data_IF_210038088553
#
_entry.id   IF_210038088553
#
_cell.length_a   1.000
_cell.length_b   1.000
_cell.length_c   1.000
_cell.angle_alpha   90.00
_cell.angle_beta   90.00
_cell.angle_gamma   90.00
#
_symmetry.space_group_name_H-M   'P 1'
#
loop_
_entity.id
_entity.type
_entity.pdbx_description
1 polymer ?
#
# COMPACT_ATOMS: atom_id res chain seq x y z
N UNK A 1 -22.30 -17.35 1.36
CA UNK A 1 -21.30 -17.85 2.96
C UNK A 1 -20.22 -18.39 2.20
N UNK A 2 -19.26 -17.78 2.11
CA UNK A 2 -18.44 -17.89 1.83
C UNK A 2 -17.32 -18.95 2.62
N UNK A 3 -17.24 -20.44 2.89
CA UNK A 3 -16.37 -20.62 3.44
C UNK A 3 -14.90 -20.09 3.76
N UNK A 4 -14.62 -19.72 5.12
CA UNK A 4 -12.92 -18.81 5.47
C UNK A 4 -12.28 -20.64 5.41
N UNK A 5 -11.80 -20.50 4.44
CA UNK A 5 -10.62 -21.21 4.90
C UNK A 5 -9.67 -21.32 5.65
N UNK A 6 -9.67 -21.16 6.68
CA UNK A 6 -9.00 -20.91 8.08
C UNK A 6 -7.85 -21.89 7.66
N UNK A 7 -6.29 -21.49 7.15
CA UNK A 7 -5.02 -22.26 7.55
C UNK A 7 -5.08 -22.42 8.90
N UNK A 8 -4.76 -23.62 9.26
CA UNK A 8 -4.32 -24.04 10.61
C UNK A 8 -3.09 -22.83 11.03
N UNK A 9 -2.85 -22.48 12.35
CA UNK A 9 -1.91 -21.96 12.82
C UNK A 9 -0.65 -22.38 13.01
N UNK A 10 0.59 -21.73 11.38
CA UNK A 10 1.66 -21.94 11.59
C UNK A 10 2.87 -21.70 12.71
N UNK A 11 3.49 -22.49 13.04
CA UNK A 11 4.80 -22.59 14.13
C UNK A 11 5.47 -21.17 14.50
N UNK A 12 5.58 -20.61 13.83
CA UNK A 12 5.96 -19.02 13.20
C UNK A 12 5.22 -18.13 13.79
N UNK A 13 3.84 -18.04 13.65
CA UNK A 13 2.77 -17.31 13.91
C UNK A 13 3.09 -16.54 14.91
N UNK A 14 3.34 -16.98 16.28
CA UNK A 14 3.69 -16.76 17.62
C UNK A 14 4.98 -15.68 17.56
N UNK A 15 6.01 -16.43 17.03
CA UNK A 15 7.29 -15.65 16.29
C UNK A 15 6.99 -14.41 15.65
N UNK A 16 6.12 -14.32 15.03
CA UNK A 16 5.95 -12.73 13.76
C UNK A 16 5.30 -12.33 14.50
N UNK A 17 4.26 -12.38 15.84
CA UNK A 17 3.22 -11.85 16.36
C UNK A 17 4.38 -10.92 17.74
N UNK A 18 5.32 -11.83 18.25
CA UNK A 18 6.05 -11.26 19.26
C UNK A 18 6.97 -10.02 18.61
N UNK A 19 7.22 -10.52 17.44
CA UNK A 19 8.49 -9.35 16.20
C UNK A 19 7.03 -7.88 15.83
N UNK A 20 6.04 -8.27 15.57
CA UNK A 20 4.85 -6.94 15.76
C UNK A 20 4.69 -6.26 16.77
N UNK A 21 4.64 -6.60 17.81
CA UNK A 21 4.36 -5.59 19.20
C UNK A 21 5.61 -5.04 19.47
N UNK A 22 6.56 -5.84 19.43
CA UNK A 22 7.99 -5.26 19.64
C UNK A 22 8.14 -4.03 18.94
N UNK A 23 7.78 -4.32 17.54
CA UNK A 23 8.63 -3.33 16.36
C UNK A 23 7.12 -2.05 16.78
N UNK A 24 5.89 -2.33 16.91
CA UNK A 24 4.61 -1.48 17.70
C UNK A 24 5.68 -1.08 19.07
N UNK A 25 6.37 -1.76 19.86
CA UNK A 25 6.49 -0.52 21.09
C UNK A 25 7.74 0.53 20.83
N UNK A 26 8.62 0.25 20.17
CA UNK A 26 9.93 0.75 19.38
C UNK A 26 9.47 1.97 18.67
N UNK A 27 8.39 1.76 17.77
CA UNK A 27 7.71 2.59 16.52
C UNK A 27 6.74 3.66 17.63
N UNK A 28 6.31 3.64 18.68
CA UNK A 28 5.53 4.24 19.57
C UNK A 28 3.86 3.64 19.38
N UNK A 29 3.35 2.61 18.17
CA UNK A 29 2.53 2.12 17.42
C UNK A 29 1.24 1.66 18.27
N UNK A 30 0.95 1.92 19.15
CA UNK A 30 0.37 1.07 20.33
C UNK A 30 -1.26 0.86 19.59
N UNK A 31 -1.76 1.85 18.97
CA UNK A 31 -3.61 1.72 18.61
C UNK A 31 -3.55 0.60 17.75
N UNK A 32 -2.56 -0.15 16.84
CA UNK A 32 -2.37 -1.11 15.98
C UNK A 32 -2.56 -2.35 16.86
N UNK A 33 -2.03 -2.83 17.90
CA UNK A 33 -2.30 -3.54 18.96
C UNK A 33 -2.10 -4.81 17.90
N UNK A 34 -1.02 -5.29 17.32
CA UNK A 34 -1.28 -6.65 16.67
C UNK A 34 -1.49 -8.09 17.59
N UNK A 35 -2.31 -8.67 17.24
CA UNK A 35 -3.29 -10.11 18.41
C UNK A 35 -3.18 -11.19 17.32
N UNK A 36 -3.40 -11.09 16.35
CA UNK A 36 -3.52 -12.56 15.50
C UNK A 36 -2.45 -12.39 14.24
N UNK A 37 -2.15 -13.52 13.58
CA UNK A 37 -1.34 -13.42 12.26
C UNK A 37 -2.06 -14.02 11.80
N UNK A 38 -2.99 -13.97 10.25
CA UNK A 38 -3.35 -14.74 9.46
C UNK A 38 -3.32 -15.16 8.23
N UNK A 39 -3.22 -16.21 7.52
CA UNK A 39 -2.68 -16.82 6.10
C UNK A 39 -4.13 -16.56 5.32
N UNK A 40 -3.83 -15.86 3.73
CA UNK A 40 -4.83 -15.86 3.19
C UNK A 40 -4.14 -16.33 1.93
N UNK A 41 -5.04 -17.01 1.35
CA UNK A 41 -4.73 -17.84 -0.33
C UNK A 41 -5.70 -16.90 -1.08
N UNK A 42 -6.58 -16.19 -1.15
CA UNK A 42 -7.76 -15.22 -2.15
C UNK A 42 -8.30 -14.23 -0.94
N UNK A 43 -8.47 -13.00 -1.83
CA UNK A 43 -9.99 -12.06 -1.30
C UNK A 43 -10.67 -12.08 -2.15
N UNK A 44 -11.76 -12.55 -2.08
CA UNK A 44 -12.75 -12.94 -2.53
C UNK A 44 -12.35 -13.50 -3.85
N UNK A 45 -12.60 -13.84 -5.51
CA UNK A 45 -12.00 -14.17 -6.65
C UNK A 45 -10.44 -14.07 -6.73
N UNK A 46 -9.73 -13.06 -6.12
CA UNK A 46 -8.50 -12.60 -6.51
C UNK A 46 -7.21 -13.15 -5.69
N UNK A 47 -6.48 -15.01 -6.38
CA UNK A 47 -5.27 -15.17 -5.91
C UNK A 47 -4.57 -14.07 -4.85
N UNK A 48 -4.30 -14.26 -4.01
CA UNK A 48 -3.12 -12.87 -3.33
C UNK A 48 -1.86 -12.85 -3.88
N UNK A 49 -0.82 -11.83 -4.12
CA UNK A 49 0.45 -12.30 -4.66
C UNK A 49 1.08 -12.58 -3.29
N UNK A 50 2.41 -12.58 -3.54
CA UNK A 50 3.09 -13.79 -1.95
C UNK A 50 3.73 -12.47 -1.12
N UNK A 51 3.62 -11.33 -1.71
CA UNK A 51 3.75 -10.22 -0.96
C UNK A 51 2.87 -9.71 -0.42
N UNK A 52 1.28 -10.04 -0.17
CA UNK A 52 0.42 -9.61 0.05
C UNK A 52 0.53 -9.39 1.94
N UNK A 53 0.10 -7.91 2.73
CA UNK A 53 0.00 -8.02 3.45
C UNK A 53 -1.09 -6.54 3.72
N UNK A 54 -1.69 -6.78 4.66
CA UNK A 54 -2.54 -5.59 5.78
C UNK A 54 -2.89 -6.01 6.60
N UNK A 55 -3.37 -4.66 7.76
CA UNK A 55 -3.33 -4.92 8.79
C UNK A 55 -5.20 -4.77 8.74
N UNK A 56 -5.80 -5.75 9.80
CA UNK A 56 -7.20 -5.40 9.99
C UNK A 56 -7.99 -5.63 11.37
N UNK A 57 -7.83 -4.71 12.29
CA UNK A 57 -8.51 -4.78 13.50
C UNK A 57 -7.76 -5.58 14.08
N UNK A 58 -6.45 -5.55 14.07
CA UNK A 58 -5.36 -6.43 15.24
C UNK A 58 -4.82 -6.94 14.39
N UNK A 59 -5.64 -7.94 13.08
CA UNK A 59 -4.81 -8.95 12.47
C UNK A 59 -3.92 -8.73 11.31
N UNK A 60 -2.90 -9.25 11.68
CA UNK A 60 -1.89 -9.05 10.49
C UNK A 60 -2.46 -9.86 9.42
N UNK A 61 -2.69 -9.96 8.31
CA UNK A 61 -2.85 -10.65 6.79
C UNK A 61 -1.74 -10.74 6.09
N UNK A 62 -1.55 -11.97 5.88
CA UNK A 62 -0.26 -12.22 5.16
C UNK A 62 -0.67 -13.49 4.20
N UNK A 63 0.53 -13.38 3.00
CA UNK A 63 -0.18 -14.63 1.90
C UNK A 63 0.32 -15.97 2.45
N UNK A 64 -0.30 -17.29 1.90
CA UNK A 64 -0.18 -18.15 2.28
C UNK A 64 1.07 -18.46 1.37
N UNK A 65 0.85 -18.14 0.28
CA UNK A 65 2.24 -18.64 -0.89
C UNK A 65 3.53 -17.77 -0.33
N UNK A 66 4.11 -17.19 0.95
CA UNK A 66 4.87 -16.47 1.91
C UNK A 66 5.04 -17.41 2.79
N UNK A 67 4.11 -18.22 3.55
CA UNK A 67 3.99 -19.09 4.41
C UNK A 67 5.33 -20.31 5.16
N UNK A 68 5.98 -20.23 5.69
CA UNK A 68 7.37 -20.71 6.16
C UNK A 68 8.52 -20.86 4.62
N UNK A 69 8.06 -19.78 3.89
CA UNK A 69 9.13 -19.00 2.91
C UNK A 69 10.58 -18.10 2.92
N UNK A 70 10.05 -17.32 4.55
CA UNK A 70 10.88 -16.35 5.32
C UNK A 70 10.54 -16.69 6.44
N UNK A 71 12.09 -16.71 7.02
CA UNK A 71 12.39 -16.85 8.90
C UNK A 71 12.09 -15.90 9.22
N UNK A 72 10.99 -15.83 10.80
CA UNK A 72 11.00 -14.69 11.71
C UNK A 72 11.67 -13.30 11.43
N UNK A 73 12.90 -13.37 11.54
CA UNK A 73 13.81 -12.46 11.21
C UNK A 73 14.06 -11.61 9.95
N UNK A 74 13.68 -12.58 8.63
CA UNK A 74 13.24 -12.20 7.32
C UNK A 74 12.33 -11.74 7.10
N UNK A 75 10.82 -11.86 7.95
CA UNK A 75 9.96 -10.85 7.76
C UNK A 75 9.52 -9.66 8.44
N UNK A 76 10.75 -9.75 10.04
CA UNK A 76 11.03 -8.58 10.66
C UNK A 76 10.90 -6.73 9.79
N UNK A 77 11.97 -7.06 8.92
CA UNK A 77 11.84 -5.80 8.07
C UNK A 77 10.70 -5.43 7.39
N UNK A 78 9.83 -6.04 6.55
CA UNK A 78 8.75 -6.42 6.24
C UNK A 78 7.49 -6.09 6.75
N UNK A 79 7.42 -6.60 7.91
CA UNK A 79 6.69 -6.21 8.91
C UNK A 79 6.77 -4.46 9.49
N UNK A 80 7.81 -4.59 9.65
CA UNK A 80 8.00 -2.64 10.13
C UNK A 80 7.74 -1.60 9.25
N UNK A 81 8.10 -2.57 7.54
CA UNK A 81 7.47 -1.27 6.90
C UNK A 81 5.29 -1.37 6.21
N UNK A 82 5.12 -2.37 7.02
CA UNK A 82 3.85 -2.65 7.05
C UNK A 82 3.43 -2.04 7.88
N UNK A 83 3.67 -2.37 9.24
CA UNK A 83 3.44 -1.60 10.49
C UNK A 83 3.02 -0.17 10.13
N UNK A 84 4.53 1.17 9.53
CA UNK A 84 4.75 1.91 9.34
C UNK A 84 3.93 2.91 8.37
N UNK A 85 3.78 1.79 7.30
CA UNK A 85 2.70 2.54 6.03
C UNK A 85 1.42 2.52 6.58
N UNK A 86 0.75 1.25 7.48
CA UNK A 86 -0.70 1.10 8.44
C UNK A 86 -0.81 2.32 9.30
N UNK A 87 0.14 2.66 10.17
CA UNK A 87 -0.02 3.61 11.18
C UNK A 87 0.47 5.27 10.20
N UNK A 88 0.79 5.22 8.89
CA UNK A 88 0.87 6.33 8.36
C UNK A 88 -0.80 6.66 7.39
N UNK A 89 -1.13 5.46 7.30
CA UNK A 89 -2.63 6.04 6.46
C UNK A 89 -3.46 5.93 7.78
N UNK A 90 -3.59 6.81 8.47
CA UNK A 90 -4.60 7.05 9.43
C UNK A 90 -5.67 7.27 8.61
N UNK A 91 -7.37 7.14 9.41
CA UNK A 91 -8.37 7.70 9.09
C UNK A 91 -8.45 8.69 8.61
N UNK A 92 -7.44 10.23 9.35
CA UNK A 92 -7.88 11.55 8.99
C UNK A 92 -6.99 11.66 7.87
N UNK A 93 -6.19 10.96 7.46
CA UNK A 93 -5.45 11.03 6.34
C UNK A 93 -6.15 10.32 4.81
N UNK A 94 -7.23 9.87 5.26
CA UNK A 94 -8.27 9.26 4.13
C UNK A 94 -9.00 9.91 4.09
N UNK A 95 -9.17 10.50 5.20
CA UNK A 95 -10.99 11.27 5.54
C UNK A 95 -10.74 12.61 4.65
N UNK A 96 -9.40 13.31 4.86
CA UNK A 96 -8.66 14.65 4.78
C UNK A 96 -8.75 14.32 3.14
N UNK A 97 -7.99 13.28 2.64
CA UNK A 97 -8.32 12.75 1.00
C UNK A 97 -9.80 12.65 0.23
N UNK A 98 -10.68 12.00 1.41
CA UNK A 98 -12.00 11.61 0.54
C UNK A 98 -12.84 13.13 0.69
N UNK A 99 -13.02 13.60 1.59
CA UNK A 99 -13.61 15.00 1.34
C UNK A 99 -13.06 16.08 0.40
N UNK A 100 -11.80 15.90 -0.02
CA UNK A 100 -11.40 16.89 -1.31
C UNK A 100 -11.73 16.04 -2.17
N UNK A 101 -12.01 14.64 -2.49
CA UNK A 101 -12.13 14.53 -3.68
C UNK A 101 -13.95 13.93 -4.08
N UNK A 102 -14.93 13.89 -3.24
CA UNK A 102 -16.03 13.39 -3.20
C UNK A 102 -16.50 14.42 -3.39
N UNK A 103 -16.41 15.63 -3.56
CA UNK A 103 -17.00 16.92 -3.94
C UNK A 103 -16.54 17.25 -5.24
N UNK A 104 -15.24 17.11 -5.55
CA UNK A 104 -14.93 17.45 -6.87
C UNK A 104 -15.54 15.84 -8.04
N UNK A 105 -15.40 14.74 -7.21
CA UNK A 105 -16.81 13.78 -8.24
C UNK A 105 -18.01 13.88 -8.15
N UNK A 106 -18.80 14.45 -7.52
CA UNK A 106 -20.02 14.64 -7.30
C UNK A 106 -20.01 16.26 -7.82
N UNK A 107 -19.68 17.55 -8.36
CA UNK A 107 -19.77 18.31 -8.30
C UNK A 107 -19.44 18.42 -10.23
N UNK A 108 -18.31 17.78 -10.95
CA UNK A 108 -18.33 17.42 -12.14
C UNK A 108 -19.08 17.25 -12.87
N UNK A 109 -20.01 16.08 -12.67
CA UNK A 109 -21.70 16.42 -13.45
C UNK A 109 -21.92 17.48 -13.87
N UNK A 110 -22.09 17.48 -12.73
CA UNK A 110 -23.12 18.80 -12.36
C UNK A 110 -22.34 20.24 -13.28
N UNK A 111 -21.29 20.70 -12.98
CA UNK A 111 -20.96 21.68 -13.81
C UNK A 111 -20.55 21.09 -15.35
N UNK A 112 -20.69 19.99 -16.14
CA UNK A 112 -20.59 19.56 -17.27
C UNK A 112 -21.87 19.53 -17.80
N UNK A 113 -23.09 19.24 -17.56
CA UNK A 113 -24.42 19.44 -17.44
C UNK A 113 -25.25 21.04 -17.58
N UNK A 114 -24.39 21.85 -16.40
CA UNK A 114 -24.62 23.24 -16.56
C UNK A 114 -23.93 23.66 -18.04
N UNK A 115 -22.52 23.11 -18.13
CA UNK A 115 -21.63 23.85 -19.47
C UNK A 115 -22.70 23.69 -20.52
N UNK A 116 -22.83 22.15 -20.57
CA UNK A 116 -23.32 22.05 -21.89
C UNK A 116 -25.19 22.74 -22.31
N UNK A 117 -25.86 22.95 -21.33
CA UNK A 117 -26.98 23.59 -21.72
C UNK A 117 -26.85 25.05 -21.38
N UNK A 118 -26.37 25.62 -20.98
CA UNK A 118 -25.65 27.03 -20.26
C UNK A 118 -25.42 27.80 -21.04
N UNK A 119 -24.07 26.97 -21.85
CA UNK A 119 -22.98 27.90 -22.58
C UNK A 119 -23.34 27.12 -23.82
N UNK A 120 -24.01 26.59 -24.59
CA UNK A 120 -23.82 26.07 -25.88
C UNK A 120 -23.94 27.40 -26.94
N UNK A 121 -22.66 27.46 -27.62
CA UNK A 121 -22.61 28.27 -28.61
C UNK A 121 -21.23 29.25 -27.86
N UNK A 122 -21.16 29.65 -27.14
CA UNK A 122 -19.81 29.71 -26.52
C UNK A 122 -18.11 29.14 -26.54
N UNK A 123 -17.48 30.09 -26.93
CA UNK A 123 -15.66 29.54 -27.22
C UNK A 123 -15.46 29.14 -26.23
N UNK A 124 -15.71 29.82 -24.95
CA UNK A 124 -15.08 29.52 -23.88
C UNK A 124 -15.67 28.05 -22.73
N UNK A 125 -16.39 27.58 -23.97
CA UNK A 125 -17.46 26.35 -23.09
C UNK A 125 -16.24 24.98 -23.39
N UNK A 126 -15.57 25.02 -24.24
CA UNK A 126 -14.73 24.01 -24.79
C UNK A 126 -13.26 24.01 -24.36
N UNK A 127 -12.79 24.95 -23.41
CA UNK A 127 -11.63 25.21 -22.81
C UNK A 127 -11.69 25.03 -21.60
N UNK A 128 -13.07 25.59 -20.94
CA UNK A 128 -13.47 25.34 -19.62
C UNK A 128 -13.79 23.63 -18.95
N UNK A 129 -14.23 23.35 -20.00
CA UNK A 129 -14.78 21.92 -19.35
C UNK A 129 -13.59 20.64 -19.74
N UNK A 130 -12.54 20.95 -21.28
CA UNK A 130 -11.46 20.37 -20.98
C UNK A 130 -10.13 20.58 -19.61
N UNK A 131 -10.68 21.80 -19.30
CA UNK A 131 -9.75 22.42 -18.01
C UNK A 131 -10.27 21.29 -17.20
N UNK A 132 -11.23 21.21 -16.96
CA UNK A 132 -12.23 20.13 -15.59
C UNK A 132 -11.49 19.04 -15.91
N UNK A 133 -11.53 18.29 -17.07
CA UNK A 133 -11.33 17.11 -17.41
C UNK A 133 -10.07 16.96 -16.85
N UNK A 134 -9.05 17.75 -17.52
CA UNK A 134 -7.74 17.39 -17.17
C UNK A 134 -7.20 17.67 -15.62
N UNK A 135 -7.80 18.75 -14.77
CA UNK A 135 -7.70 18.75 -13.41
C UNK A 135 -8.56 17.43 -12.37
N UNK A 136 -9.27 16.65 -12.97
CA UNK A 136 -10.35 15.63 -12.52
C UNK A 136 -8.98 14.52 -12.64
N UNK A 137 -8.60 14.61 -13.80
CA UNK A 137 -7.77 13.48 -14.06
C UNK A 137 -6.30 13.39 -12.95
N UNK A 138 -5.87 14.41 -13.07
CA UNK A 138 -4.85 14.91 -12.31
C UNK A 138 -5.03 14.87 -11.13
N UNK A 139 -5.99 15.21 -10.34
CA UNK A 139 -6.40 15.08 -8.65
C UNK A 139 -6.92 13.35 -8.73
N UNK A 140 -7.38 13.00 -9.38
CA UNK A 140 -7.70 11.18 -9.68
C UNK A 140 -6.39 10.50 -9.19
N UNK A 141 -5.59 10.86 -10.11
CA UNK A 141 -4.10 10.03 -10.69
C UNK A 141 -3.42 10.34 -9.27
N UNK A 142 -3.36 11.62 -8.80
CA UNK A 142 -2.81 11.85 -7.86
C UNK A 142 -3.13 10.57 -6.37
N UNK A 143 -4.37 10.37 -6.51
CA UNK A 143 -5.22 10.13 -5.10
C UNK A 143 -4.98 8.49 -5.55
N UNK A 144 -4.97 8.07 -6.48
CA UNK A 144 -4.72 6.78 -6.57
C UNK A 144 -3.15 5.90 -6.44
N UNK A 145 -2.13 7.13 -6.67
CA UNK A 145 -0.54 6.83 -6.20
C UNK A 145 -0.48 7.50 -4.86
N UNK A 146 -0.67 7.82 -3.86
CA UNK A 146 -0.94 8.75 -2.76
C UNK A 146 -0.42 7.22 -1.79
N UNK A 147 -1.40 6.13 -2.00
CA UNK A 147 -1.08 4.69 -1.00
C UNK A 147 0.44 4.09 -1.67
N UNK A 148 1.01 3.98 -3.08
CA UNK A 148 2.20 3.92 -2.93
C UNK A 148 3.12 4.80 -2.71
N UNK A 149 2.80 5.49 -2.70
CA UNK A 149 3.77 6.81 -2.27
C UNK A 149 4.06 6.70 -0.39
N UNK A 150 3.18 6.34 0.06
CA UNK A 150 3.48 6.01 1.55
C UNK A 150 3.92 4.73 1.83
N UNK A 151 4.11 3.39 0.54
CA UNK A 151 3.91 2.74 1.40
C UNK A 151 5.80 2.65 0.50
N UNK A 152 6.41 3.32 -0.32
CA UNK A 152 7.92 4.13 -0.08
C UNK A 152 8.50 4.77 0.58
N UNK A 153 7.71 5.42 1.56
CA UNK A 153 7.92 6.58 2.71
C UNK A 153 7.94 5.05 3.70
N UNK A 154 7.33 4.42 4.16
CA UNK A 154 7.70 3.22 4.58
C UNK A 154 8.43 2.37 4.64
N UNK A 155 9.22 2.21 3.58
CA UNK A 155 10.53 1.37 3.31
C UNK A 155 11.22 2.17 3.31
N UNK A 156 11.57 3.35 3.27
CA UNK A 156 12.75 4.11 3.71
C UNK A 156 13.22 4.02 5.33
N UNK A 157 11.59 4.33 5.93
CA UNK A 157 11.89 4.55 7.41
C UNK A 157 12.07 3.04 7.65
N UNK A 158 11.72 2.29 7.48
CA UNK A 158 11.74 0.60 7.94
C UNK A 158 13.41 0.52 7.28
N UNK A 159 13.75 0.83 6.44
CA UNK A 159 15.39 0.44 6.13
C UNK A 159 16.74 1.69 6.97
N UNK A 160 15.78 2.82 7.43
CA UNK A 160 16.48 3.66 8.36
C UNK A 160 17.31 2.75 9.85
N UNK A 161 16.15 2.09 10.56
CA UNK A 161 15.57 1.47 11.37
C UNK A 161 16.07 0.15 11.97
N UNK A 162 16.17 -0.74 10.64
CA UNK A 162 16.12 -2.22 11.01
C UNK A 162 17.81 -2.73 9.89
N UNK A 163 17.70 -1.52 8.74
CA UNK A 163 19.17 -1.62 8.27
C UNK A 163 18.14 -1.50 6.35
N UNK A 164 19.02 -1.20 5.57
CA UNK A 164 18.11 -1.14 4.14
C UNK A 164 18.79 -2.55 3.65
N UNK A 165 20.08 -3.40 3.91
CA UNK A 165 20.11 -4.57 2.98
C UNK A 165 19.25 -5.57 3.45
N UNK A 166 19.13 -5.63 4.93
CA UNK A 166 18.21 -6.61 5.29
C UNK A 166 16.50 -6.87 5.15
N UNK A 167 15.63 -5.09 5.16
CA UNK A 167 14.75 -5.20 4.22
C UNK A 167 14.80 -5.49 2.58
N UNK A 168 16.26 -5.46 1.84
CA UNK A 168 15.89 -5.33 0.65
C UNK A 168 16.60 -6.95 0.06
N UNK A 169 17.12 -7.82 0.91
CA UNK A 169 16.74 -9.24 0.62
C UNK A 169 15.81 -10.04 1.30
N UNK A 170 14.90 -9.16 2.13
CA UNK A 170 13.47 -10.09 2.34
C UNK A 170 12.48 -9.97 1.47
N UNK A 171 12.79 -8.67 0.78
CA UNK A 171 12.30 -8.01 -0.30
C UNK A 171 12.37 -9.03 -1.89
N UNK A 172 13.41 -9.16 -2.06
CA UNK A 172 13.65 -10.12 -2.91
C UNK A 172 13.53 -11.76 -2.74
N UNK A 173 13.65 -11.92 -1.63
CA UNK A 173 12.99 -13.81 -1.17
C UNK A 173 11.67 -13.31 -2.05
N UNK A 174 10.94 -12.87 -1.34
CA UNK A 174 9.31 -12.50 -1.56
C UNK A 174 9.17 -12.53 -2.84
N UNK A 175 9.71 -11.26 -4.27
CA UNK A 175 9.82 -11.56 -5.39
C UNK A 175 9.96 -12.94 -5.80
N UNK A 176 11.27 -13.64 -5.78
CA UNK A 176 11.01 -14.46 -6.28
C UNK A 176 9.99 -16.49 -6.05
N UNK A 177 9.04 -15.33 -4.80
CA UNK A 177 7.94 -16.48 -4.83
C UNK A 177 6.78 -16.14 -6.00
N UNK A 178 6.81 -15.21 -6.55
CA UNK A 178 6.01 -15.38 -7.76
C UNK A 178 6.27 -14.40 -9.01
N UNK A 179 7.24 -15.91 -9.87
CA UNK A 179 7.99 -15.24 -11.28
C UNK A 179 6.96 -15.42 -12.07
N UNK A 180 5.72 -15.62 -12.12
CA UNK A 180 4.83 -15.72 -12.95
C UNK A 180 4.01 -14.39 -12.98
N UNK A 181 4.16 -13.36 -12.32
CA UNK A 181 3.43 -12.45 -11.77
C UNK A 181 2.70 -11.12 -12.79
N UNK A 182 2.00 -11.15 -13.22
CA UNK A 182 1.63 -10.87 -14.03
C UNK A 182 1.84 -8.75 -14.05
N UNK A 183 2.95 -8.33 -14.82
CA UNK A 183 3.03 -7.51 -14.35
C UNK A 183 4.21 -7.30 -13.43
N UNK A 184 5.92 -6.84 -13.94
CA UNK A 184 6.75 -6.44 -12.85
C UNK A 184 6.51 -5.23 -12.12
N UNK A 185 5.97 -4.73 -12.73
CA UNK A 185 4.91 -3.31 -11.82
C UNK A 185 3.99 -3.72 -11.33
N UNK A 186 3.83 -3.19 -10.12
CA UNK A 186 2.60 -3.42 -9.19
C UNK A 186 1.66 -2.18 -9.59
N UNK A 187 0.62 -2.35 -8.99
CA UNK A 187 -0.66 -1.20 -9.36
C UNK A 187 -0.23 -0.24 -8.67
N UNK A 188 -1.50 0.87 -9.26
CA UNK A 188 -1.15 2.62 -8.92
C UNK A 188 -0.77 2.47 -7.65
N UNK A 189 -1.81 1.54 -6.68
CA UNK A 189 -1.94 1.90 -5.28
C UNK A 189 -1.18 1.19 -4.73
N UNK A 190 -0.53 -0.03 -4.97
CA UNK A 190 0.12 -1.11 -3.93
C UNK A 190 1.44 -1.23 -5.05
N UNK A 191 2.93 -0.87 -4.41
CA UNK A 191 4.16 -1.49 -5.34
C UNK A 191 4.04 -2.94 -4.92
N UNK A 192 5.01 -3.62 -6.53
CA UNK A 192 5.72 -4.89 -6.05
C UNK A 192 6.98 -4.89 -5.08
N UNK A 193 7.30 -6.18 -4.67
CA UNK A 193 8.84 -5.98 -4.25
C UNK A 193 9.69 -5.49 -4.69
N UNK A 194 10.04 -5.95 -6.18
CA UNK A 194 11.06 -4.70 -7.42
C UNK A 194 10.59 -3.95 -7.48
N UNK A 195 9.31 -2.82 -7.34
CA UNK A 195 9.41 -1.08 -7.62
C UNK A 195 9.83 -0.92 -6.35
N UNK A 196 10.22 -1.79 -4.56
CA UNK A 196 10.10 -1.20 -3.59
C UNK A 196 11.72 -1.67 -3.20
N UNK A 197 11.97 -2.61 -3.90
CA UNK A 197 13.90 -2.54 -4.02
C UNK A 197 14.50 -1.30 -4.98
N UNK A 198 14.02 -1.14 -6.48
CA UNK A 198 14.23 -0.32 -7.03
C UNK A 198 14.57 1.42 -6.38
N UNK A 199 13.30 1.40 -5.72
CA UNK A 199 13.10 2.56 -4.85
C UNK A 199 13.97 2.82 -3.49
N UNK A 200 14.07 1.77 -3.32
CA UNK A 200 15.22 1.81 -1.75
C UNK A 200 16.53 1.88 -2.06
N UNK A 201 17.04 1.68 -3.53
CA UNK A 201 18.35 2.14 -4.06
C UNK A 201 18.64 2.62 -4.63
N UNK A 202 17.64 3.33 -5.19
CA UNK A 202 17.66 4.99 -5.88
C UNK A 202 17.88 6.01 -4.66
N UNK A 203 17.25 5.65 -3.40
CA UNK A 203 17.12 6.90 -2.69
C UNK A 203 18.06 7.27 -2.10
N UNK A 204 18.97 5.62 -2.01
CA UNK A 204 20.65 5.40 -1.14
C UNK A 204 21.61 6.66 -2.16
N UNK A 205 21.34 6.19 -3.61
CA UNK A 205 22.20 7.01 -4.45
C UNK A 205 22.01 9.07 -4.27
N UNK A 206 20.68 9.22 -3.95
CA UNK A 206 20.46 10.90 -3.43
C UNK A 206 21.08 11.34 -2.60
N UNK A 207 21.91 10.45 -1.20
CA UNK A 207 22.23 10.38 -0.20
C UNK A 207 23.15 10.91 -0.23
N UNK A 208 24.16 10.11 -0.94
CA UNK A 208 25.41 9.86 -1.13
C UNK A 208 26.03 11.08 -1.87
N UNK A 209 25.16 11.86 -2.78
CA UNK A 209 25.84 12.78 -3.27
C UNK A 209 25.37 14.30 -2.67
N UNK A 210 25.33 14.20 -1.55
CA UNK A 210 25.30 15.58 -0.86
C UNK A 210 26.03 15.58 0.52
#
# INVERSE_FOLDING_TARGET
>A
MFARGTIPMHPEDQQLLEIARDLCRKLGYYNLNPNTISWKEKMGIRRLPADHFMILRGDIQLSSRAMGQLTPEEWRPIIASGLIYYKTLTRNSLVGMLTTMIPIALLMPAVLLVSFKYLEGSILTYPIVLALIVLTFLAGTRFLMYPKRLWFKADVEAARILGKESLVASLRKIDQLDPNRTGKRGSLARPSPSERVENLTRTDKRLDTR
#
